data_IF_953810666244
#
_entry.id   IF_953810666244
#
_cell.length_a   1.000
_cell.length_b   1.000
_cell.length_c   1.000
_cell.angle_alpha   90.00
_cell.angle_beta   90.00
_cell.angle_gamma   90.00
#
_symmetry.space_group_name_H-M   'P 1'
#
loop_
_entity.id
_entity.type
_entity.pdbx_description
1 polymer ?
#
# COMPACT_ATOMS: atom_id res chain seq x y z
N UNK A 1 13.22 14.10 12.14
CA UNK A 1 13.19 13.21 11.31
C UNK A 1 14.30 13.06 10.77
N UNK A 2 14.66 11.75 9.52
CA UNK A 2 15.97 12.00 8.89
C UNK A 2 15.40 11.17 7.71
N UNK A 3 16.29 12.06 6.46
CA UNK A 3 15.90 11.54 5.08
C UNK A 3 16.80 10.83 4.82
N UNK A 4 16.46 9.51 4.90
CA UNK A 4 16.85 8.52 3.43
C UNK A 4 16.86 8.18 2.20
N UNK A 5 16.51 9.62 1.50
CA UNK A 5 16.77 8.75 0.28
C UNK A 5 15.81 7.75 -0.42
N UNK A 6 15.29 7.29 0.53
CA UNK A 6 14.92 5.53 -0.28
C UNK A 6 15.96 4.74 -0.22
N UNK A 7 17.30 4.57 1.13
CA UNK A 7 17.84 4.31 0.59
C UNK A 7 18.81 3.35 2.15
N UNK A 8 18.78 1.96 2.19
CA UNK A 8 18.69 1.43 3.06
C UNK A 8 19.81 1.57 4.19
N UNK A 9 20.94 1.80 3.41
CA UNK A 9 22.23 2.27 4.36
C UNK A 9 22.23 3.72 5.30
N UNK A 10 21.89 4.66 4.27
CA UNK A 10 21.37 5.82 4.93
C UNK A 10 20.35 5.67 5.89
N UNK A 11 19.02 4.61 5.83
CA UNK A 11 18.07 4.62 7.00
C UNK A 11 18.72 4.05 7.95
N UNK A 12 19.79 2.98 7.91
CA UNK A 12 20.72 2.71 8.75
C UNK A 12 21.38 3.83 9.91
N UNK A 13 21.94 4.52 8.93
CA UNK A 13 22.25 5.54 9.40
C UNK A 13 21.69 6.78 10.58
N UNK A 14 20.09 7.04 9.73
CA UNK A 14 19.68 7.83 10.08
C UNK A 14 19.11 7.08 11.94
N UNK A 15 18.92 5.80 11.38
CA UNK A 15 18.50 5.09 12.88
C UNK A 15 19.32 4.61 14.07
N UNK A 16 20.72 5.07 13.86
CA UNK A 16 21.62 4.81 14.66
C UNK A 16 22.02 6.00 15.37
N UNK A 17 21.67 7.52 14.56
CA UNK A 17 21.52 8.69 14.94
C UNK A 17 20.72 9.16 15.62
N UNK A 18 19.45 8.26 15.61
CA UNK A 18 18.50 8.79 16.49
C UNK A 18 17.66 7.97 17.74
N UNK A 19 18.38 6.55 17.91
CA UNK A 19 17.76 5.68 18.37
C UNK A 19 17.96 5.74 20.07
N UNK A 20 19.19 6.61 20.33
CA UNK A 20 19.14 7.08 21.79
C UNK A 20 18.38 8.13 22.00
N UNK A 21 17.78 8.32 21.54
CA UNK A 21 17.17 9.64 21.79
C UNK A 21 15.37 9.96 22.23
N UNK A 22 15.24 8.27 21.31
CA UNK A 22 13.20 8.32 20.99
C UNK A 22 13.36 6.98 21.83
N UNK A 23 11.72 6.34 22.24
CA UNK A 23 11.20 5.20 22.90
C UNK A 23 11.07 4.45 21.45
N UNK A 24 10.56 5.26 20.63
CA UNK A 24 10.18 4.24 19.54
C UNK A 24 10.20 5.32 18.31
N UNK A 25 10.26 4.54 16.86
CA UNK A 25 10.21 5.49 15.48
C UNK A 25 8.51 5.22 15.32
N UNK A 26 8.33 6.27 14.60
CA UNK A 26 6.57 7.12 14.55
C UNK A 26 6.29 6.30 12.94
N UNK A 27 7.34 6.50 12.36
CA UNK A 27 7.87 5.73 10.85
C UNK A 27 8.88 5.68 10.16
N UNK A 28 9.07 4.41 9.62
CA UNK A 28 10.26 3.64 8.77
C UNK A 28 9.80 3.37 7.63
N UNK A 29 10.35 4.49 6.49
CA UNK A 29 9.69 4.20 5.12
C UNK A 29 10.45 3.06 4.42
N UNK A 30 9.72 2.37 4.18
CA UNK A 30 9.92 1.39 2.49
C UNK A 30 9.99 0.09 3.17
N UNK A 31 10.17 -1.16 2.43
CA UNK A 31 9.80 -2.85 2.55
C UNK A 31 11.83 -2.82 2.86
N UNK A 32 12.77 -2.11 1.54
CA UNK A 32 14.09 -2.67 1.97
C UNK A 32 14.33 -1.86 3.34
N UNK A 33 14.10 -0.89 3.27
CA UNK A 33 14.58 -0.17 4.17
C UNK A 33 14.41 -0.67 6.18
N UNK A 34 13.32 -0.94 6.17
CA UNK A 34 12.73 -1.40 7.62
C UNK A 34 13.39 -2.96 7.40
N UNK A 35 13.26 -3.34 6.51
CA UNK A 35 13.83 -4.77 6.49
C UNK A 35 15.35 -4.91 6.83
N UNK A 36 16.20 -3.83 6.25
CA UNK A 36 18.18 -3.75 7.35
C UNK A 36 18.02 -3.47 7.79
N UNK A 37 16.83 -2.53 8.86
CA UNK A 37 16.99 -2.42 9.88
C UNK A 37 16.61 -3.49 11.48
N UNK A 38 15.45 -4.09 10.69
CA UNK A 38 15.09 -5.51 11.28
C UNK A 38 15.79 -5.90 12.88
N UNK A 39 17.00 -6.34 12.35
CA UNK A 39 17.62 -6.99 13.58
C UNK A 39 18.24 -5.70 14.67
N UNK A 40 18.47 -4.43 13.85
CA UNK A 40 18.93 -3.82 15.15
C UNK A 40 17.60 -3.36 15.82
N UNK A 41 16.35 -3.17 15.30
CA UNK A 41 15.03 -3.15 15.94
C UNK A 41 14.57 -4.04 17.14
N UNK A 42 14.91 -5.62 16.93
CA UNK A 42 14.81 -6.56 17.64
C UNK A 42 16.21 -6.53 18.91
N UNK A 43 17.11 -6.16 18.03
CA UNK A 43 18.53 -5.95 19.55
C UNK A 43 18.02 -5.09 20.48
N UNK A 44 17.65 -3.67 19.86
CA UNK A 44 17.60 -2.74 20.63
C UNK A 44 16.35 -2.61 21.77
N UNK A 45 14.72 -3.33 20.84
CA UNK A 45 13.73 -3.66 21.06
C UNK A 45 13.06 -2.59 20.95
N UNK A 46 12.98 -1.75 20.37
CA UNK A 46 13.08 -0.54 19.44
C UNK A 46 11.64 -1.00 18.42
N UNK A 47 10.62 -0.85 18.65
CA UNK A 47 9.01 -0.58 17.73
C UNK A 47 9.32 0.57 16.69
N UNK A 48 9.12 0.35 15.51
CA UNK A 48 8.88 1.17 14.46
C UNK A 48 7.28 0.49 13.98
N UNK A 49 6.54 1.76 13.73
CA UNK A 49 5.82 2.03 12.31
C UNK A 49 6.20 1.76 11.07
N UNK A 50 5.97 0.77 10.23
CA UNK A 50 6.74 0.77 8.86
C UNK A 50 5.49 1.03 7.97
N UNK A 51 6.39 1.90 6.82
CA UNK A 51 5.56 2.34 5.87
C UNK A 51 5.72 1.21 4.55
N UNK A 52 5.06 0.51 5.20
CA UNK A 52 5.31 -0.64 4.00
C UNK A 52 4.67 -1.96 4.69
N UNK A 53 3.52 -2.42 3.71
CA UNK A 53 2.31 -3.34 3.75
C UNK A 53 3.20 -4.94 3.17
N UNK A 54 4.29 -5.09 3.61
CA UNK A 54 5.11 -6.79 3.33
C UNK A 54 4.18 -7.66 3.91
N UNK A 55 3.81 -8.58 3.30
CA UNK A 55 2.59 -9.79 3.46
C UNK A 55 3.65 -10.88 4.95
N UNK A 56 5.64 -10.59 4.91
CA UNK A 56 6.19 -10.92 6.06
C UNK A 56 6.05 -10.27 6.91
N UNK A 57 5.30 -9.51 7.86
CA UNK A 57 5.40 -8.36 8.62
C UNK A 57 4.43 -9.37 9.87
N UNK A 58 3.34 -9.95 9.35
CA UNK A 58 2.69 -10.70 10.10
C UNK A 58 2.81 -12.05 10.16
N UNK A 59 4.05 -12.67 9.22
CA UNK A 59 4.53 -13.97 9.18
C UNK A 59 5.53 -14.29 10.14
N UNK A 60 4.58 -15.45 11.24
CA UNK A 60 5.33 -15.76 12.53
C UNK A 60 6.80 -16.13 12.16
N UNK A 61 7.49 -16.42 10.69
CA UNK A 61 8.81 -17.48 10.49
C UNK A 61 9.98 -15.94 10.35
N UNK A 62 9.24 -14.88 10.75
CA UNK A 62 9.99 -13.61 10.49
C UNK A 62 9.77 -12.87 12.25
N UNK A 63 11.28 -12.68 12.95
CA UNK A 63 10.99 -11.75 14.06
C UNK A 63 10.48 -10.54 14.07
N UNK A 64 9.01 -10.01 13.34
CA UNK A 64 8.92 -8.84 13.39
C UNK A 64 7.74 -7.82 14.12
N UNK A 65 8.42 -8.51 15.76
CA UNK A 65 7.98 -8.32 17.21
C UNK A 65 7.90 -7.02 17.73
N UNK A 66 8.97 -5.76 16.46
CA UNK A 66 9.12 -4.56 17.10
C UNK A 66 8.62 -3.84 15.74
N UNK A 67 8.03 -4.42 14.74
CA UNK A 67 7.22 -4.34 13.60
C UNK A 67 5.75 -3.93 13.90
N UNK A 68 4.95 -2.25 13.86
CA UNK A 68 4.14 -1.94 14.12
C UNK A 68 3.22 -2.26 13.19
N UNK A 69 2.82 -3.41 12.43
CA UNK A 69 1.89 -3.25 10.77
C UNK A 69 0.70 -2.67 11.22
N UNK A 70 0.21 -2.61 10.06
CA UNK A 70 -0.93 -1.11 9.82
C UNK A 70 -1.51 -1.62 8.04
N UNK A 71 -2.78 -1.77 8.15
CA UNK A 71 -3.58 -1.99 7.01
C UNK A 71 -3.20 -3.39 5.91
N UNK A 72 -4.04 -3.48 4.39
CA UNK A 72 -3.60 -4.14 3.83
C UNK A 72 -2.61 -4.37 3.56
N UNK A 73 -1.98 -6.06 3.53
CA UNK A 73 -0.84 -6.32 2.68
C UNK A 73 -1.02 -5.90 1.27
N UNK A 74 0.34 -6.20 0.53
CA UNK A 74 0.78 -5.96 -0.88
C UNK A 74 -0.13 -6.77 -1.71
N UNK A 75 0.89 -8.16 -0.89
CA UNK A 75 -0.19 -9.80 -1.15
C UNK A 75 -1.67 -9.76 -1.88
N UNK A 76 -2.22 -9.65 -0.47
CA UNK A 76 -3.78 -9.00 -0.21
C UNK A 76 -4.27 -7.98 -1.32
N UNK A 77 -3.49 -7.16 -1.60
CA UNK A 77 -4.18 -5.93 -2.12
C UNK A 77 -3.74 -6.75 -3.88
N UNK A 78 -2.99 -7.49 -4.47
CA UNK A 78 -2.33 -7.82 -5.61
C UNK A 78 -3.78 -8.52 -5.32
N UNK A 79 -4.13 -9.88 -5.14
CA UNK A 79 -5.31 -10.51 -5.47
C UNK A 79 -6.66 -9.81 -5.17
N UNK A 80 -7.03 -9.50 -4.10
CA UNK A 80 -7.99 -8.34 -4.47
C UNK A 80 -7.64 -7.18 -5.35
N UNK A 81 -7.36 -6.83 -6.06
CA UNK A 81 -7.14 -5.75 -7.19
C UNK A 81 -7.19 -6.85 -8.41
N UNK A 82 -6.80 -8.06 -9.27
CA UNK A 82 -6.83 -8.54 -9.85
C UNK A 82 -8.49 -9.54 -9.60
N UNK A 83 -8.74 -10.21 -8.43
CA UNK A 83 -10.46 -10.48 -8.80
C UNK A 83 -11.27 -9.55 -8.65
N UNK A 84 -11.52 -8.29 -8.59
CA UNK A 84 -12.15 -6.89 -8.46
C UNK A 84 -11.93 -6.88 -9.61
N UNK A 85 -10.97 -6.91 -10.46
CA UNK A 85 -11.04 -6.25 -12.11
C UNK A 85 -11.43 -6.99 -12.83
N UNK A 86 -11.32 -8.15 -12.86
CA UNK A 86 -11.80 -9.84 -13.62
C UNK A 86 -13.26 -9.70 -13.11
N UNK A 87 -14.17 -9.20 -12.50
CA UNK A 87 -15.19 -8.90 -11.83
C UNK A 87 -16.23 -7.28 -12.41
N UNK A 88 -15.25 -6.80 -12.36
CA UNK A 88 -15.86 -5.13 -12.83
C UNK A 88 -15.67 -4.75 -14.11
N UNK A 89 -14.31 -4.90 -14.70
CA UNK A 89 -13.84 -4.11 -16.00
C UNK A 89 -15.30 -4.02 -16.65
N UNK A 90 -15.61 -5.68 -17.13
CA UNK A 90 -16.93 -5.44 -17.92
C UNK A 90 -17.84 -4.63 -17.64
N UNK A 91 -18.40 -4.88 -17.16
CA UNK A 91 -19.48 -3.57 -15.85
C UNK A 91 -19.56 -2.24 -16.03
N UNK A 92 -17.82 -1.94 -15.78
CA UNK A 92 -17.43 -0.78 -15.33
C UNK A 92 -17.47 0.47 -17.04
N UNK A 93 -17.13 -0.56 -18.18
CA UNK A 93 -16.96 -0.44 -19.42
C UNK A 93 -17.91 -0.39 -20.18
N UNK A 94 -19.18 -0.79 -19.84
CA UNK A 94 -20.35 -1.18 -20.89
C UNK A 94 -20.12 -2.25 -21.59
N UNK A 95 -19.11 -3.44 -21.24
CA UNK A 95 -18.67 -4.10 -21.79
C UNK A 95 -17.68 -4.25 -22.71
N UNK A 96 -16.76 -3.40 -22.85
CA UNK A 96 -15.63 -3.15 -23.70
C UNK A 96 -14.44 -3.41 -23.61
N UNK A 97 -14.16 -4.35 -22.39
CA UNK A 97 -13.26 -4.90 -21.87
C UNK A 97 -13.68 -6.20 -20.99
N UNK A 98 -13.20 -7.15 -20.99
CA UNK A 98 -13.25 -8.34 -21.09
C UNK A 98 -11.96 -8.93 -20.29
N UNK A 99 -11.48 -9.41 -19.18
CA UNK A 99 -10.22 -9.68 -18.78
C UNK A 99 -9.44 -11.08 -19.19
N UNK A 100 -9.11 -11.19 -20.28
CA UNK A 100 -8.60 -13.03 -20.03
C UNK A 100 -6.81 -12.70 -19.77
N UNK A 101 -6.24 -11.48 -20.68
CA UNK A 101 -4.90 -11.42 -20.61
C UNK A 101 -4.18 -9.84 -19.77
N UNK A 102 -3.64 -10.42 -18.55
CA UNK A 102 -2.59 -9.62 -17.73
C UNK A 102 -1.12 -9.30 -18.19
N UNK A 103 -0.83 -8.09 -17.47
CA UNK A 103 0.23 -7.47 -17.42
C UNK A 103 0.56 -7.30 -16.06
N UNK A 104 1.97 -7.39 -15.64
CA UNK A 104 2.42 -6.98 -14.63
C UNK A 104 3.94 -5.69 -14.20
N UNK A 105 3.92 -4.47 -14.06
CA UNK A 105 4.91 -3.92 -13.99
C UNK A 105 5.09 -3.13 -12.46
N UNK A 106 6.24 -3.46 -11.90
CA UNK A 106 6.74 -3.12 -10.67
C UNK A 106 8.00 -2.89 -10.52
N UNK A 107 8.41 -2.33 -9.37
CA UNK A 107 10.52 -2.81 -8.73
C UNK A 107 10.20 -3.91 -8.24
N UNK A 108 11.53 -4.15 -8.85
CA UNK A 108 12.14 -5.52 -8.10
C UNK A 108 12.76 -4.97 -6.50
N UNK A 109 11.76 -5.63 -5.97
CA UNK A 109 11.57 -5.51 -4.35
C UNK A 109 10.54 -6.68 -3.70
N UNK A 110 10.64 -6.63 -2.74
CA UNK A 110 9.79 -7.15 -1.71
C UNK A 110 8.08 -6.29 -1.41
N UNK A 111 8.00 -5.19 -1.97
CA UNK A 111 7.08 -4.52 -2.18
C UNK A 111 6.35 -5.19 -3.51
N UNK A 112 7.27 -4.79 -4.82
CA UNK A 112 6.90 -5.26 -6.13
C UNK A 112 6.21 -6.72 -6.59
N UNK A 113 7.48 -8.01 -6.06
CA UNK A 113 7.19 -9.05 -6.17
C UNK A 113 5.66 -9.72 -4.98
N UNK A 114 5.71 -9.08 -3.79
CA UNK A 114 4.47 -9.38 -3.04
C UNK A 114 3.46 -9.15 -3.95
N UNK A 115 3.01 -7.93 -4.17
CA UNK A 115 1.98 -7.34 -5.21
C UNK A 115 1.87 -8.22 -6.58
N UNK A 116 2.60 -8.10 -7.18
CA UNK A 116 3.19 -9.50 -8.23
C UNK A 116 2.71 -10.73 -8.04
N UNK A 117 2.84 -11.57 -6.75
CA UNK A 117 2.54 -12.81 -6.33
C UNK A 117 0.92 -13.16 -5.88
N UNK A 118 0.29 -11.84 -5.29
CA UNK A 118 -0.90 -11.80 -5.32
C UNK A 118 -1.67 -11.79 -6.64
N UNK A 119 -1.14 -10.73 -7.79
CA UNK A 119 -2.02 -11.10 -8.89
C UNK A 119 -1.45 -12.61 -9.34
N UNK A 120 -0.69 -12.70 -9.82
CA UNK A 120 -0.56 -14.54 -9.87
C UNK A 120 -1.54 -15.25 -9.55
N UNK A 121 -1.47 -15.55 -8.19
CA UNK A 121 -2.45 -16.18 -7.66
C UNK A 121 -3.75 -16.05 -8.01
N UNK A 122 -4.29 -14.86 -8.22
CA UNK A 122 -5.33 -14.62 -8.29
C UNK A 122 -5.54 -15.03 -9.77
N UNK A 123 -4.55 -14.47 -10.82
CA UNK A 123 -5.13 -14.82 -12.54
C UNK A 123 -4.91 -16.69 -12.31
N UNK A 124 -4.12 -17.24 -11.88
CA UNK A 124 -4.71 -18.77 -11.61
C UNK A 124 -5.39 -19.08 -11.25
N UNK A 125 -6.35 -18.42 -10.25
CA UNK A 125 -7.99 -19.10 -9.89
C UNK A 125 -9.15 -18.54 -10.68
N UNK A 126 -8.63 -17.27 -11.56
CA UNK A 126 -9.65 -16.83 -12.27
C UNK A 126 -9.54 -17.34 -13.95
N UNK A 127 -8.64 -18.12 -13.96
CA UNK A 127 -8.24 -18.23 -15.61
C UNK A 127 -7.71 -17.49 -16.34
N UNK A 128 -7.24 -17.07 -15.66
CA UNK A 128 -6.43 -15.26 -16.30
C UNK A 128 -5.12 -15.07 -16.51
N UNK A 129 -4.29 -14.94 -17.97
CA UNK A 129 -3.21 -15.13 -18.07
C UNK A 129 -2.46 -14.41 -18.12
N UNK A 130 -1.57 -14.41 -16.95
CA UNK A 130 -0.07 -13.73 -16.80
C UNK A 130 0.48 -13.60 -18.21
N UNK A 131 0.46 -12.55 -19.38
CA UNK A 131 1.19 -12.34 -20.35
C UNK A 131 2.40 -12.31 -20.36
N UNK A 132 2.88 -11.05 -19.22
CA UNK A 132 4.32 -10.85 -19.44
C UNK A 132 4.29 -10.19 -18.03
N UNK A 133 5.44 -9.98 -17.08
CA UNK A 133 5.23 -9.51 -15.86
C UNK A 133 7.10 -8.04 -15.83
N UNK A 134 7.17 -7.24 -15.47
CA UNK A 134 8.19 -6.08 -15.71
C UNK A 134 8.36 -6.01 -14.65
N UNK A 135 9.61 -6.07 -13.65
CA UNK A 135 10.17 -6.04 -12.48
C UNK A 135 11.49 -4.99 -12.39
N UNK A 136 11.99 -4.38 -12.27
CA UNK A 136 13.16 -3.55 -12.30
C UNK A 136 13.51 -2.98 -10.91
N UNK A 137 14.74 -2.98 -10.71
CA UNK A 137 15.31 -2.15 -9.46
C UNK A 137 14.61 -0.62 -9.35
N UNK A 138 14.48 0.14 -8.56
CA UNK A 138 14.03 1.55 -8.47
C UNK A 138 15.10 1.83 -8.89
N UNK A 139 15.87 1.54 -9.06
CA UNK A 139 17.45 2.73 -9.68
C UNK A 139 17.47 2.45 -10.85
N UNK A 140 16.86 0.95 -12.17
CA UNK A 140 17.18 0.72 -13.04
C UNK A 140 16.03 0.52 -13.76
N UNK A 141 14.88 0.81 -13.09
CA UNK A 141 13.43 1.05 -13.70
C UNK A 141 13.64 1.76 -15.27
N UNK A 142 13.16 1.02 -16.21
CA UNK A 142 13.15 1.33 -17.71
C UNK A 142 11.40 1.96 -18.13
N UNK A 143 11.43 3.63 -17.89
CA UNK A 143 9.74 3.38 -18.48
C UNK A 143 9.45 3.54 -19.51
N UNK A 144 10.56 3.47 -20.61
CA UNK A 144 10.54 2.88 -22.10
C UNK A 144 10.37 1.57 -22.09
N UNK A 145 10.70 0.62 -21.48
CA UNK A 145 10.82 -0.89 -21.52
C UNK A 145 8.88 -0.81 -21.33
N UNK A 146 8.68 -0.13 -20.04
CA UNK A 146 7.31 -0.81 -19.31
C UNK A 146 6.40 -0.24 -20.38
N UNK A 147 6.19 0.74 -21.02
CA UNK A 147 5.70 1.45 -22.14
C UNK A 147 5.72 0.46 -23.67
N UNK A 148 6.81 0.11 -23.69
CA UNK A 148 6.78 -0.50 -25.03
C UNK A 148 6.74 -2.29 -24.88
N UNK A 149 6.52 -2.38 -23.87
CA UNK A 149 5.62 -4.17 -23.48
C UNK A 149 3.94 -3.44 -23.37
N UNK A 150 3.68 -2.59 -22.70
CA UNK A 150 2.00 -2.46 -23.40
C UNK A 150 1.67 -2.11 -24.81
N UNK A 151 3.00 -1.32 -25.52
CA UNK A 151 2.37 -1.11 -26.83
C UNK A 151 2.84 -2.68 -28.11
N UNK A 152 3.43 -3.35 -27.57
CA UNK A 152 3.82 -4.19 -28.51
C UNK A 152 3.75 -5.99 -28.39
N UNK A 153 2.89 -5.91 -26.86
CA UNK A 153 2.61 -6.77 -25.99
C UNK A 153 1.11 -6.97 -25.40
N UNK A 154 -0.22 -6.25 -26.20
CA UNK A 154 -1.31 -5.56 -25.59
C UNK A 154 -1.63 -6.70 -24.82
N UNK A 155 -2.70 -6.42 -23.59
CA UNK A 155 -3.11 -6.78 -22.69
C UNK A 155 -4.28 -6.34 -22.48
N UNK A 156 -5.46 -6.95 -22.18
CA UNK A 156 -6.91 -6.69 -21.16
C UNK A 156 -6.67 -5.78 -20.40
N UNK A 157 -5.86 -6.12 -19.33
CA UNK A 157 -4.93 -5.20 -18.47
C UNK A 157 -3.66 -5.11 -18.16
N UNK A 158 -3.22 -4.09 -17.05
CA UNK A 158 -2.39 -4.06 -16.51
C UNK A 158 -1.82 -3.66 -15.03
N UNK A 159 -1.69 -4.43 -14.12
CA UNK A 159 -1.25 -4.06 -12.81
C UNK A 159 0.14 -3.20 -12.41
N UNK A 160 -0.03 -2.43 -11.53
CA UNK A 160 1.16 -1.45 -11.88
C UNK A 160 1.40 -1.23 -10.44
N UNK A 161 2.94 -1.68 -9.51
CA UNK A 161 3.77 -1.07 -8.04
C UNK A 161 4.96 -0.80 -8.37
N UNK A 162 4.93 0.84 -8.30
CA UNK A 162 5.97 1.72 -8.96
C UNK A 162 5.90 3.36 -7.91
N UNK A 163 6.83 3.73 -7.82
CA UNK A 163 6.90 5.18 -7.39
C UNK A 163 5.73 6.13 -7.66
N UNK A 164 5.60 7.30 -7.32
CA UNK A 164 4.88 8.23 -7.87
C UNK A 164 5.25 8.85 -8.92
N UNK A 165 6.41 8.79 -9.22
CA UNK A 165 7.16 9.49 -10.33
C UNK A 165 7.44 8.57 -11.56
N UNK A 166 6.91 7.27 -11.58
CA UNK A 166 6.87 6.51 -12.63
C UNK A 166 5.83 6.28 -13.47
N UNK A 167 4.91 5.91 -12.32
CA UNK A 167 3.11 5.32 -12.35
C UNK A 167 2.77 6.42 -13.66
N UNK A 168 2.25 7.78 -13.45
CA UNK A 168 1.94 8.84 -14.20
C UNK A 168 2.95 8.66 -15.88
N UNK A 169 4.24 8.23 -16.64
CA UNK A 169 5.13 8.62 -17.19
C UNK A 169 4.49 7.41 -17.69
N UNK A 170 4.24 5.82 -17.34
CA UNK A 170 3.80 4.60 -17.88
C UNK A 170 2.80 4.50 -18.21
N UNK A 171 1.75 5.02 -17.33
CA UNK A 171 0.18 4.88 -18.13
C UNK A 171 0.46 5.89 -18.82
N UNK A 172 0.85 7.57 -18.49
CA UNK A 172 0.64 8.46 -19.81
C UNK A 172 1.62 8.11 -21.28
N UNK A 173 2.59 7.23 -21.11
CA UNK A 173 3.29 7.18 -22.34
C UNK A 173 2.34 6.03 -23.41
N UNK A 174 1.86 4.80 -22.35
CA UNK A 174 1.01 3.79 -23.24
C UNK A 174 0.28 5.07 -23.86
N UNK A 175 -0.82 5.65 -23.22
CA UNK A 175 -1.98 6.52 -23.87
C UNK A 175 -0.93 7.10 -25.03
N UNK A 176 -0.02 7.97 -25.30
CA UNK A 176 0.65 8.92 -25.90
C UNK A 176 0.98 8.20 -27.25
N UNK A 177 0.55 6.47 -27.58
CA UNK A 177 0.91 5.52 -27.90
C UNK A 177 -0.18 5.04 -28.53
N UNK A 178 -1.54 5.75 -27.83
CA UNK A 178 -3.22 5.08 -28.49
C UNK A 178 -3.27 4.18 -27.15
N UNK A 179 -2.86 3.34 -26.30
CA UNK A 179 -3.01 1.97 -25.87
C UNK A 179 -2.81 2.56 -24.30
N UNK A 180 -4.69 2.50 -23.79
CA UNK A 180 -5.22 2.56 -22.76
C UNK A 180 -5.98 1.84 -21.88
N UNK A 181 -4.92 0.61 -21.07
CA UNK A 181 -5.50 -0.95 -21.28
C UNK A 181 -6.15 -0.48 -19.99
N UNK A 182 -7.49 -1.36 -19.36
CA UNK A 182 -7.78 -1.31 -17.85
C UNK A 182 -6.48 -0.92 -17.13
N UNK A 183 -6.95 -0.94 -15.85
CA UNK A 183 -5.31 -0.74 -15.03
C UNK A 183 -5.51 -0.28 -13.71
N UNK A 184 -5.03 -1.54 -12.55
CA UNK A 184 -5.04 -1.38 -11.70
C UNK A 184 -3.72 -0.85 -10.72
N UNK A 185 -3.56 -0.06 -9.81
CA UNK A 185 -2.55 0.76 -9.19
C UNK A 185 -2.50 0.55 -7.86
N UNK A 186 -1.30 -0.17 -7.13
CA UNK A 186 -1.05 -0.02 -5.99
C UNK A 186 -0.92 1.23 -5.41
N UNK A 187 -1.23 1.54 -3.84
CA UNK A 187 -1.81 2.74 -3.52
C UNK A 187 -0.62 3.52 -3.49
N UNK A 188 0.85 3.25 -3.29
CA UNK A 188 1.83 4.06 -3.20
C UNK A 188 2.01 4.26 -4.88
N UNK A 189 1.64 3.90 -6.03
CA UNK A 189 1.51 4.55 -7.57
C UNK A 189 0.68 5.33 -7.67
N UNK A 190 -0.32 5.79 -6.82
CA UNK A 190 -1.19 6.49 -7.09
C UNK A 190 -1.16 8.06 -6.24
N UNK A 191 -1.66 9.14 -6.63
CA UNK A 191 -1.23 10.39 -5.96
C UNK A 191 -2.68 11.33 -6.41
N UNK A 192 -3.17 12.53 -5.74
CA UNK A 192 -3.80 13.13 -6.18
C UNK A 192 -3.56 14.09 -6.97
N UNK A 193 -2.39 14.90 -7.29
CA UNK A 193 -1.52 15.36 -8.31
C UNK A 193 -2.13 14.83 -9.38
N UNK A 194 -2.74 13.76 -9.52
CA UNK A 194 -2.60 13.23 -10.98
C UNK A 194 -3.59 13.65 -11.50
N UNK A 195 -4.58 13.75 -10.58
CA UNK A 195 -6.04 14.73 -11.42
C UNK A 195 -6.49 15.86 -10.86
N UNK A 196 -5.20 16.55 -10.07
CA UNK A 196 -5.60 18.09 -10.24
C UNK A 196 -5.44 19.39 -11.12
N UNK A 197 -5.63 20.18 -11.16
CA UNK A 197 -6.01 21.03 -12.16
C UNK A 197 -4.62 21.32 -12.97
N UNK A 198 -4.61 21.76 -14.28
CA UNK A 198 -3.82 21.53 -14.84
C UNK A 198 -2.37 20.31 -14.69
N UNK A 199 -2.76 19.45 -14.46
CA UNK A 199 -2.20 17.68 -14.33
C UNK A 199 -2.17 17.57 -15.48
N UNK A 200 -1.28 17.16 -16.99
CA UNK A 200 -1.22 16.34 -17.90
C UNK A 200 -1.88 15.13 -18.13
N UNK A 201 -1.75 14.04 -17.29
CA UNK A 201 -2.49 13.03 -16.90
C UNK A 201 -4.14 13.03 -16.57
N UNK A 202 -4.45 14.03 -16.30
CA UNK A 202 -5.46 14.58 -15.46
C UNK A 202 -7.20 13.37 -16.29
N UNK A 203 -7.17 13.84 -17.49
CA UNK A 203 -7.95 13.12 -18.17
C UNK A 203 -7.98 11.50 -18.25
N UNK A 204 -6.19 11.12 -18.28
CA UNK A 204 -6.40 9.80 -18.28
C UNK A 204 -6.64 9.03 -17.02
N UNK A 205 -5.93 10.05 -15.85
CA UNK A 205 -6.82 9.17 -14.91
C UNK A 205 -8.59 9.21 -14.38
N UNK A 206 -8.86 10.13 -15.02
CA UNK A 206 -10.06 10.35 -14.78
C UNK A 206 -11.38 9.25 -16.11
N UNK A 207 -10.68 8.72 -16.52
CA UNK A 207 -11.25 7.88 -17.49
C UNK A 207 -12.14 6.92 -17.09
N UNK A 208 -11.92 6.47 -16.45
CA UNK A 208 -12.56 5.05 -16.11
C UNK A 208 -11.95 4.08 -16.01
N UNK A 209 -10.66 3.87 -16.10
CA UNK A 209 -9.76 2.92 -16.97
C UNK A 209 -9.18 2.50 -16.16
N UNK A 210 -8.80 3.91 -15.21
CA UNK A 210 -7.71 3.56 -13.39
C UNK A 210 -8.23 3.59 -12.55
N UNK A 211 -7.88 2.27 -11.97
CA UNK A 211 -8.32 2.17 -10.56
C UNK A 211 -7.44 1.92 -9.12
N UNK A 212 -6.98 2.92 -8.02
CA UNK A 212 -6.03 2.27 -7.18
C UNK A 212 -6.23 1.57 -6.05
N UNK A 213 -5.59 0.98 -5.77
CA UNK A 213 -6.09 0.02 -4.26
C UNK A 213 -5.49 1.23 -2.89
N UNK A 214 -6.11 1.27 -1.52
CA UNK A 214 -5.34 1.55 -1.02
C UNK A 214 -5.32 1.39 0.80
N UNK A 215 -4.43 0.45 0.57
CA UNK A 215 -4.21 -0.76 1.85
C UNK A 215 -5.52 -0.57 2.75
N UNK A 216 -6.49 -0.59 2.48
CA UNK A 216 -7.71 -0.54 3.46
C UNK A 216 -8.38 0.84 4.25
N UNK A 217 -7.25 2.10 3.60
CA UNK A 217 -7.29 3.44 4.14
C UNK A 217 -8.31 3.46 3.31
N UNK A 218 -9.05 4.80 3.87
CA UNK A 218 -10.20 5.16 3.10
C UNK A 218 -10.16 6.96 2.89
N UNK A 219 -10.02 7.88 2.37
CA UNK A 219 -9.72 8.84 1.27
C UNK A 219 -10.35 9.57 2.76
N UNK A 220 -9.61 11.33 2.68
CA UNK A 220 -10.01 12.43 3.92
C UNK A 220 -11.52 12.53 3.79
N UNK A 221 -12.51 12.20 2.93
CA UNK A 221 -14.14 12.89 2.82
C UNK A 221 -14.87 11.44 3.34
N UNK A 222 -13.81 10.56 4.01
CA UNK A 222 -14.83 9.25 4.67
C UNK A 222 -15.19 10.32 5.71
N UNK A 223 -16.68 9.06 6.02
CA UNK A 223 -17.40 9.29 7.24
C UNK A 223 -17.41 8.64 8.48
N UNK A 224 -15.92 8.67 9.36
CA UNK A 224 -15.54 7.97 10.29
C UNK A 224 -15.36 8.66 11.65
N UNK A 225 -15.51 8.27 12.71
CA UNK A 225 -14.81 9.38 14.09
C UNK A 225 -13.55 9.84 13.77
N UNK A 226 -12.52 9.01 13.51
CA UNK A 226 -11.17 9.06 13.07
C UNK A 226 -10.94 10.24 12.06
N UNK A 227 -11.52 10.12 10.98
CA UNK A 227 -11.51 11.10 10.11
C UNK A 227 -12.23 12.67 10.39
N UNK A 228 -13.15 12.14 11.23
CA UNK A 228 -13.79 13.46 11.87
C UNK A 228 -12.66 14.46 12.85
N UNK A 229 -11.89 13.40 13.92
CA UNK A 229 -10.88 13.89 14.21
C UNK A 229 -10.29 14.50 13.78
N UNK A 230 -9.62 14.31 12.82
CA UNK A 230 -8.56 14.42 11.37
C UNK A 230 -8.37 15.81 11.06
N UNK A 231 -9.69 15.78 10.34
CA UNK A 231 -10.85 17.09 9.66
C UNK A 231 -10.68 18.43 10.77
N UNK A 232 -11.17 18.00 11.78
CA UNK A 232 -11.29 18.97 13.29
C UNK A 232 -9.80 19.52 13.55
N UNK A 233 -8.75 18.83 13.81
CA UNK A 233 -7.30 19.13 13.52
C UNK A 233 -6.58 19.89 12.43
N UNK A 234 -7.11 19.63 11.35
CA UNK A 234 -6.26 20.21 10.19
C UNK A 234 -7.30 21.23 9.43
N UNK A 235 -8.62 21.80 9.83
CA UNK A 235 -9.02 22.56 9.62
C UNK A 235 -8.84 24.18 9.59
N UNK A 236 -7.61 23.78 10.81
CA UNK A 236 -6.64 25.13 11.26
C UNK A 236 -5.66 25.46 9.64
N UNK A 237 -5.43 24.09 9.43
CA UNK A 237 -3.96 23.94 8.31
C UNK A 237 -4.55 24.21 7.10
N UNK A 238 -5.74 23.34 6.36
CA UNK A 238 -6.02 23.09 5.25
C UNK A 238 -7.63 22.12 5.02
N UNK A 239 -7.96 22.58 3.95
CA UNK A 239 -9.46 22.15 3.80
C UNK A 239 -9.46 20.41 3.12
N UNK A 240 -8.50 20.21 2.69
CA UNK A 240 -7.80 18.80 1.98
C UNK A 240 -6.86 18.50 2.49
N UNK A 241 -6.71 16.41 2.63
CA UNK A 241 -5.63 15.84 2.37
C UNK A 241 -5.12 14.95 1.70
N UNK A 242 -4.26 14.42 0.98
CA UNK A 242 -3.63 13.40 0.32
C UNK A 242 -4.17 12.04 1.19
N UNK A 243 -4.46 10.91 -0.03
CA UNK A 243 -4.53 9.57 0.81
C UNK A 243 -3.61 9.23 1.76
N UNK A 244 -2.09 9.81 1.16
CA UNK A 244 -0.94 9.57 1.84
C UNK A 244 -0.44 9.91 3.67
N UNK A 245 -1.28 11.79 3.66
CA UNK A 245 -1.81 11.75 4.89
C UNK A 245 -2.55 11.53 5.88
N UNK A 246 -3.64 11.10 5.03
CA UNK A 246 -4.45 10.29 5.92
C UNK A 246 -4.09 8.91 6.22
N UNK A 247 -3.42 8.04 5.39
CA UNK A 247 -2.44 6.95 6.09
C UNK A 247 -1.59 7.62 7.13
N UNK A 248 -0.85 8.28 6.87
CA UNK A 248 0.29 8.53 7.86
C UNK A 248 -0.27 9.30 9.05
N UNK A 249 -1.31 9.54 9.31
CA UNK A 249 -2.30 10.02 10.20
C UNK A 249 -2.71 8.97 10.88
N UNK A 250 -3.58 7.75 10.21
CA UNK A 250 -4.12 6.78 11.19
C UNK A 250 -2.99 5.68 11.15
N UNK A 251 -1.96 5.61 10.88
CA UNK A 251 -1.04 4.63 11.31
C UNK A 251 -0.51 4.96 12.57
N UNK A 252 -0.36 6.19 13.23
CA UNK A 252 -0.47 7.02 14.53
C UNK A 252 -1.53 6.11 15.46
N UNK A 253 -2.50 5.96 14.90
CA UNK A 253 -3.27 5.37 16.21
C UNK A 253 -2.80 4.26 16.38
N UNK A 254 -2.31 3.24 15.74
CA UNK A 254 -1.42 2.24 15.57
C UNK A 254 -0.25 2.12 16.73
N UNK A 255 0.39 3.30 16.73
CA UNK A 255 1.37 3.72 17.58
C UNK A 255 0.67 3.98 18.77
N UNK A 256 0.16 5.10 19.27
CA UNK A 256 -0.69 5.47 20.26
C UNK A 256 -1.36 4.09 21.42
N UNK A 257 -2.19 3.29 20.63
CA UNK A 257 -2.33 2.24 21.13
C UNK A 257 -1.92 1.46 22.04
N UNK A 258 -0.48 0.66 21.00
CA UNK A 258 0.28 0.45 21.79
C UNK A 258 1.18 0.88 23.06
N UNK A 259 1.35 2.51 22.86
CA UNK A 259 2.14 3.33 23.99
C UNK A 259 0.74 3.40 24.85
N UNK A 260 -0.40 3.21 24.77
CA UNK A 260 -1.74 3.01 25.77
C UNK A 260 -1.21 2.20 26.86
N UNK A 261 -1.01 0.72 26.28
CA UNK A 261 -1.39 -0.68 26.81
C UNK A 261 0.19 -0.56 27.09
N UNK A 262 1.34 0.15 27.04
CA UNK A 262 2.26 -0.18 27.82
C UNK A 262 2.48 0.66 29.00
N UNK A 263 1.86 1.69 29.34
CA UNK A 263 1.35 2.57 30.07
C UNK A 263 0.52 1.98 30.80
N UNK A 264 -0.43 1.60 30.41
CA UNK A 264 -1.44 0.59 31.42
C UNK A 264 -0.96 -0.19 32.46
N UNK A 265 0.02 -1.16 31.35
CA UNK A 265 0.68 -2.17 32.02
C UNK A 265 1.71 -1.48 32.84
N UNK A 266 2.26 -0.55 33.15
CA UNK A 266 3.10 0.25 34.27
C UNK A 266 4.60 -0.13 33.30
N UNK A 267 4.60 -0.50 32.33
CA UNK A 267 5.93 -0.34 31.85
C UNK A 267 6.21 0.01 30.72
N UNK A 268 6.97 1.49 30.13
CA UNK A 268 7.23 2.19 29.16
C UNK A 268 8.66 2.16 28.81
N UNK A 269 9.50 1.03 29.28
CA UNK A 269 10.87 0.97 28.42
C UNK A 269 10.71 0.47 27.51
N UNK A 270 11.60 0.26 26.05
CA UNK A 270 11.57 -0.29 24.85
C UNK A 270 11.06 -1.82 25.11
N UNK A 271 11.49 -2.43 26.00
CA UNK A 271 10.83 -3.90 25.90
C UNK A 271 9.10 -3.72 26.26
N UNK A 272 9.21 -3.13 27.60
CA UNK A 272 7.61 -2.83 27.62
C UNK A 272 6.76 -2.80 26.84
N UNK A 273 7.10 -1.80 25.64
CA UNK A 273 6.30 -1.25 24.76
C UNK A 273 6.46 -2.05 23.68
N UNK A 274 7.82 -3.03 23.34
CA UNK A 274 7.81 -3.93 22.57
C UNK A 274 6.65 -5.69 22.66
N UNK A 275 6.66 -5.59 23.81
CA UNK A 275 5.38 -6.73 24.59
C UNK A 275 3.61 -5.88 24.17
N UNK A 276 3.82 -4.48 24.42
CA UNK A 276 2.81 -4.34 24.02
C UNK A 276 2.11 -4.42 22.84
N UNK A 277 3.09 -4.04 22.19
CA UNK A 277 2.92 -4.08 20.22
C UNK A 277 2.71 -5.42 19.90
N UNK A 278 3.37 -6.79 20.70
CA UNK A 278 2.69 -7.90 20.33
C UNK A 278 1.53 -8.72 20.97
N UNK A 279 0.63 -7.96 21.35
CA UNK A 279 -0.53 -8.43 22.26
C UNK A 279 -1.78 -7.07 22.56
N UNK A 280 -2.13 -5.97 21.67
CA UNK A 280 -2.83 -5.26 22.01
C UNK A 280 -3.90 -5.21 20.66
N UNK A 281 -5.33 -5.24 20.69
CA UNK A 281 -5.92 -4.48 19.78
C UNK A 281 -5.79 -3.06 19.55
N UNK A 282 -5.59 -2.74 18.59
CA UNK A 282 -5.61 -1.05 18.22
C UNK A 282 -6.96 -1.10 16.96
N UNK A 283 -7.36 0.32 17.37
CA UNK A 283 -8.64 0.65 16.83
C UNK A 283 -8.11 2.03 16.25
N UNK A 284 -8.31 2.34 15.14
CA UNK A 284 -8.04 3.48 14.37
C UNK A 284 -9.47 4.97 14.54
N UNK A 285 -10.25 4.52 15.04
CA UNK A 285 -11.72 4.88 15.35
C UNK A 285 -12.26 5.09 13.92
N UNK A 286 -12.13 3.83 13.12
CA UNK A 286 -12.83 3.37 11.80
C UNK A 286 -11.69 3.74 10.46
N UNK A 287 -11.16 4.30 10.84
CA UNK A 287 -9.87 4.91 9.40
C UNK A 287 -9.50 3.46 8.98
N UNK A 288 -8.87 2.78 9.37
CA UNK A 288 -8.80 1.36 9.02
C UNK A 288 -9.87 0.32 10.01
N UNK A 289 -9.66 -1.12 9.57
CA UNK A 289 -10.14 -2.00 9.86
C UNK A 289 -9.28 -2.20 11.69
N UNK A 290 -10.15 -2.56 12.64
CA UNK A 290 -9.42 -3.23 13.79
C UNK A 290 -8.33 -4.24 13.93
N UNK A 291 -7.18 -3.84 14.10
CA UNK A 291 -6.13 -5.08 14.28
C UNK A 291 -5.56 -5.29 15.84
N UNK A 292 -5.47 -6.48 15.98
CA UNK A 292 -4.75 -7.59 16.78
C UNK A 292 -3.36 -8.05 15.92
N UNK A 293 -2.67 -6.82 16.99
CA UNK A 293 -1.42 -7.04 16.77
C UNK A 293 -0.07 -8.33 17.26
N UNK A 294 0.42 -9.31 16.74
CA UNK A 294 0.73 -10.39 17.33
C UNK A 294 -0.03 -11.63 17.12
N UNK A 295 -0.70 -11.24 15.98
CA UNK A 295 -1.77 -12.07 15.75
C UNK A 295 -1.25 -13.22 14.89
N UNK A 296 -0.40 -12.98 14.06
CA UNK A 296 0.59 -13.75 13.18
C UNK A 296 -0.58 -13.62 11.49
N UNK A 297 -1.64 -13.23 12.04
CA UNK A 297 -2.71 -12.92 10.73
C UNK A 297 -2.49 -11.59 9.90
N UNK A 298 -2.64 -11.27 8.45
CA UNK A 298 -2.74 -10.09 7.99
C UNK A 298 -3.97 -9.05 7.76
N UNK A 299 -4.03 -8.08 7.54
CA UNK A 299 -5.30 -7.42 7.07
C UNK A 299 -4.90 -7.68 5.54
N UNK A 300 -6.38 -8.22 5.09
CA UNK A 300 -6.44 -8.94 3.48
C UNK A 300 -7.78 -7.90 2.90
N UNK A 301 -8.01 -6.97 3.83
CA UNK A 301 -9.36 -5.87 3.24
C UNK A 301 -8.80 -4.62 3.07
N UNK A 302 -9.18 -4.41 1.58
CA UNK A 302 -8.36 -3.72 0.92
C UNK A 302 -9.81 -2.55 0.15
N UNK A 303 -9.53 -1.35 0.43
CA UNK A 303 -10.01 -0.05 -0.14
C UNK A 303 -9.62 -0.21 -1.79
N UNK A 304 -10.48 0.06 -2.73
CA UNK A 304 -10.79 0.25 -4.12
C UNK A 304 -11.15 1.93 -4.24
N UNK A 305 -10.41 2.48 -4.90
CA UNK A 305 -10.57 4.14 -5.36
C UNK A 305 -10.67 4.36 -6.75
N UNK A 306 -11.43 4.99 -7.13
CA UNK A 306 -11.12 5.64 -8.17
C UNK A 306 -10.51 6.86 -8.93
N UNK A 307 -10.07 7.53 -9.32
CA UNK A 307 -9.43 8.74 -9.45
C UNK A 307 -10.38 9.61 -9.89
N UNK A 308 -10.61 10.92 -8.68
CA UNK A 308 -11.80 12.17 -9.46
C UNK A 308 -10.52 13.19 -8.55
N UNK A 309 -10.74 14.16 -9.92
CA UNK A 309 -10.30 15.74 -9.34
C UNK A 309 -11.26 16.60 -8.77
N UNK A 310 -12.57 16.05 -8.39
CA UNK A 310 -13.58 16.88 -8.17
C UNK A 310 -13.74 17.15 -6.49
N UNK A 311 -13.06 15.84 -6.04
CA UNK A 311 -12.70 15.58 -4.48
C UNK A 311 -11.31 16.14 -4.38
N UNK A 312 -11.13 16.52 -3.02
CA UNK A 312 -9.84 17.11 -2.47
C UNK A 312 -8.78 15.83 -1.83
N UNK A 313 -9.33 14.83 -1.67
CA UNK A 313 -8.55 13.68 -1.76
C UNK A 313 -7.72 13.42 -3.39
N UNK A 314 -8.51 13.82 -4.14
CA UNK A 314 -8.10 13.03 -5.49
C UNK A 314 -8.60 11.91 -5.98
N UNK A 315 -9.56 10.85 -5.14
CA UNK A 315 -10.10 10.04 -5.35
C UNK A 315 -11.51 9.57 -4.39
N UNK A 316 -12.36 8.80 -5.00
CA UNK A 316 -13.31 8.23 -4.54
C UNK A 316 -13.57 6.72 -4.07
N UNK A 317 -14.14 6.55 -2.93
CA UNK A 317 -14.20 5.14 -2.94
C UNK A 317 -15.46 4.27 -3.78
N UNK A 318 -14.90 3.21 -4.26
CA UNK A 318 -15.61 2.29 -5.45
C UNK A 318 -16.05 1.58 -4.10
N UNK A 319 -14.89 0.74 -3.30
CA UNK A 319 -15.42 -0.01 -3.04
C UNK A 319 -14.09 -0.40 -1.55
N UNK A 320 -15.23 -0.46 -0.72
CA UNK A 320 -14.52 -0.75 0.89
C UNK A 320 -14.62 -1.60 1.52
N UNK A 321 -13.25 -1.92 2.42
CA UNK A 321 -13.37 -3.35 2.72
C UNK A 321 -13.45 -4.64 2.17
N UNK A 322 -13.27 -4.68 0.59
CA UNK A 322 -13.28 -5.43 -0.24
C UNK A 322 -12.12 -6.55 0.35
N UNK A 323 -12.39 -7.66 -0.08
CA UNK A 323 -11.84 -9.40 0.33
C UNK A 323 -12.33 -10.23 -1.10
N UNK A 324 -11.78 -10.40 -2.11
CA UNK A 324 -11.62 -11.39 -3.05
C UNK A 324 -11.62 -12.69 -2.95
N UNK A 325 -12.52 -13.16 -3.58
CA UNK A 325 -11.93 -15.07 -3.51
C UNK A 325 -10.99 -15.69 -3.78
N UNK A 326 -9.71 -14.74 -4.12
CA UNK A 326 -8.60 -15.47 -4.08
C UNK A 326 -8.10 -15.14 -2.05
N UNK A 327 -8.09 -13.67 -2.14
CA UNK A 327 -7.07 -13.65 -0.60
C UNK A 327 -8.20 -13.97 0.74
N UNK A 328 -9.32 -14.65 0.01
CA UNK A 328 -10.50 -15.23 1.47
C UNK A 328 -10.24 -16.66 1.13
N UNK A 329 -9.59 -17.46 0.07
CA UNK A 329 -9.21 -18.37 0.13
C UNK A 329 -7.38 -18.94 0.35
N UNK A 330 -6.88 -17.79 0.51
CA UNK A 330 -5.68 -17.72 0.51
C UNK A 330 -4.80 -18.27 2.42
N UNK A 331 -4.06 -19.43 1.97
CA UNK A 331 -3.29 -19.33 3.24
C UNK A 331 -2.69 -19.08 3.93
N UNK A 332 -2.51 -17.95 4.60
CA UNK A 332 -1.48 -16.67 5.38
C UNK A 332 -0.63 -17.21 6.05
N UNK A 333 -0.45 -18.88 6.56
CA UNK A 333 0.19 -19.46 7.29
C UNK A 333 1.51 -19.85 6.70
N UNK A 334 1.22 -20.07 5.41
CA UNK A 334 2.31 -20.61 4.38
C UNK A 334 3.72 -19.90 4.53
N UNK A 335 3.95 -18.29 4.83
CA UNK A 335 5.16 -17.66 4.37
C UNK A 335 4.83 -16.41 3.97
N UNK A 336 5.73 -15.15 3.98
CA UNK A 336 5.95 -14.37 2.87
C UNK A 336 5.41 -14.83 1.23
N UNK A 337 4.35 -13.78 0.73
CA UNK A 337 4.48 -14.60 -0.81
C UNK A 337 5.58 -13.78 -1.78
N UNK A 338 6.30 -13.29 -1.24
CA UNK A 338 7.66 -13.09 -2.05
C UNK A 338 8.83 -13.53 -1.50
#
# INVERSE_FOLDING_TARGET
GFDASYNPQKHLEGYNSLKDSVAAFSMSLGTPQTLFILDNLNEDDMVAVPMSWWSGWAYKGVDASTVIEFGTQYCADGMNAMDWASANAGPLTGGLVDINTVGIIGYESDYGKDFAFGIKAAAANAGVEVAWEYLAPPTEFDVTQAVGLLVTKPVDAYFLATGLAVAPQVAGGAAQQGVTPFAMFLGTSYNDAFVAEGSAVKGLFESGLIYAMSFGIAPYEADTVGHATMRQTLGQITDSASTFFVGGWGSQYHLKGVLEAAVKGGDLTRAGIRRAATNVTVSSDGMMPEKKLGSGLPDVASTITKPDGSVGSGAVVVKKDYVGPSASAYDWSVGPCS
#
